data_IF_651191184932
#
_entry.id   IF_651191184932
#
_cell.length_a   1.000
_cell.length_b   1.000
_cell.length_c   1.000
_cell.angle_alpha   90.00
_cell.angle_beta   90.00
_cell.angle_gamma   90.00
#
_symmetry.space_group_name_H-M   'P 1'
#
loop_
_entity.id
_entity.type
_entity.pdbx_description
1 polymer ?
#
# COMPACT_ATOMS: atom_id res chain seq x y z
N UNK A 1 14.70 4.83 -19.16
CA UNK A 1 13.81 4.76 -17.65
C UNK A 1 14.55 3.67 -16.78
N UNK A 2 14.47 3.58 -15.83
CA UNK A 2 14.43 2.77 -14.98
C UNK A 2 13.03 1.99 -14.52
N UNK A 3 13.50 0.41 -14.49
CA UNK A 3 11.59 -0.38 -14.44
C UNK A 3 11.50 -0.44 -13.25
N UNK A 4 10.66 -0.08 -12.90
CA UNK A 4 9.87 -0.20 -11.53
C UNK A 4 9.05 -1.34 -11.15
N UNK A 5 8.77 -1.11 -10.26
CA UNK A 5 7.57 -1.93 -9.26
C UNK A 5 6.23 -1.89 -9.09
N UNK A 6 6.20 -2.10 -10.97
CA UNK A 6 4.10 -1.69 -10.89
C UNK A 6 3.74 -0.01 -10.12
N UNK A 7 4.12 0.70 -10.69
CA UNK A 7 3.09 2.14 -10.69
C UNK A 7 2.35 1.98 -10.83
N UNK A 8 1.23 2.45 -9.45
CA UNK A 8 -0.05 2.67 -9.85
C UNK A 8 -0.33 3.91 -9.67
N UNK A 9 -0.82 4.32 -8.92
CA UNK A 9 -1.25 6.11 -8.61
C UNK A 9 -0.53 7.07 -8.20
N UNK A 10 -0.63 8.18 -8.30
CA UNK A 10 0.39 9.55 -8.38
C UNK A 10 -0.50 10.26 -7.25
N UNK A 11 -0.06 10.90 -6.82
CA UNK A 11 -0.68 12.17 -5.54
C UNK A 11 0.67 13.43 -5.23
N UNK A 12 -0.39 14.72 -5.67
CA UNK A 12 0.73 15.79 -5.13
C UNK A 12 0.34 16.22 -3.78
N UNK A 13 1.50 16.70 -2.74
CA UNK A 13 1.21 17.20 -1.64
C UNK A 13 0.65 18.67 -2.16
N UNK A 14 -0.19 19.00 -1.43
CA UNK A 14 -0.48 20.47 -1.98
C UNK A 14 0.10 21.37 -0.95
N UNK A 15 0.76 20.86 0.06
CA UNK A 15 1.41 22.15 1.00
C UNK A 15 2.49 22.56 0.39
N UNK A 16 3.61 21.50 -0.06
CA UNK A 16 4.94 21.35 -0.65
C UNK A 16 5.49 21.03 -1.94
N UNK A 17 4.25 20.49 -2.90
CA UNK A 17 4.42 20.21 -4.26
C UNK A 17 5.50 18.82 -4.71
N UNK A 18 5.45 18.22 -3.23
CA UNK A 18 6.11 17.18 -3.87
C UNK A 18 5.15 15.80 -3.82
N UNK A 19 5.55 14.73 -4.94
CA UNK A 19 4.64 13.72 -5.56
C UNK A 19 5.27 12.45 -5.03
N UNK A 20 4.07 11.65 -4.80
CA UNK A 20 4.09 10.12 -4.75
C UNK A 20 3.20 9.25 -5.36
N UNK A 21 4.57 8.27 -5.28
CA UNK A 21 3.97 7.07 -6.35
C UNK A 21 3.49 5.83 -5.69
N UNK A 22 2.20 5.23 -5.79
CA UNK A 22 2.38 4.07 -5.43
C UNK A 22 3.18 3.23 -5.92
N UNK A 23 3.81 1.98 -5.32
CA UNK A 23 4.53 0.83 -6.11
C UNK A 23 3.98 -0.01 -5.37
N UNK A 24 2.92 -0.96 -6.09
CA UNK A 24 2.18 -1.70 -5.46
C UNK A 24 2.59 -3.39 -5.50
N UNK A 25 4.02 -3.75 -5.70
CA UNK A 25 4.64 -5.09 -5.84
C UNK A 25 5.29 -5.66 -7.22
N UNK A 26 6.19 -5.66 -7.00
CA UNK A 26 6.96 -7.12 -7.84
C UNK A 26 7.38 -7.99 -7.72
N UNK A 27 6.56 -9.54 -8.36
CA UNK A 27 7.21 -10.47 -8.28
C UNK A 27 8.79 -11.18 -9.14
N UNK A 28 8.79 -9.87 -9.93
CA UNK A 28 10.11 -10.59 -10.62
C UNK A 28 10.86 -9.89 -10.46
N UNK A 29 11.54 -8.82 -9.05
CA UNK A 29 12.40 -8.74 -8.49
C UNK A 29 12.96 -10.22 -7.82
N UNK A 30 14.29 -10.40 -8.64
CA UNK A 30 15.52 -11.37 -8.02
C UNK A 30 17.26 -11.16 -7.80
N UNK A 31 17.53 -11.71 -6.57
CA UNK A 31 18.65 -11.62 -6.49
C UNK A 31 19.72 -12.24 -7.18
N UNK A 32 19.01 -12.96 -7.71
CA UNK A 32 19.78 -14.06 -8.76
C UNK A 32 18.96 -13.86 -10.31
N UNK A 33 18.29 -12.57 -11.15
CA UNK A 33 17.53 -12.79 -11.91
C UNK A 33 17.80 -13.84 -12.80
N UNK A 34 16.45 -14.53 -13.66
CA UNK A 34 16.31 -15.06 -14.79
C UNK A 34 15.09 -14.49 -15.72
N UNK A 35 15.91 -15.15 -17.05
CA UNK A 35 14.85 -14.47 -17.86
C UNK A 35 14.47 -12.94 -17.95
N UNK A 36 13.50 -12.29 -17.94
CA UNK A 36 12.53 -11.16 -17.63
C UNK A 36 13.17 -10.85 -16.37
N UNK A 37 13.72 -11.38 -14.93
CA UNK A 37 13.54 -11.10 -13.92
C UNK A 37 14.80 -10.02 -13.84
N UNK A 38 14.41 -9.28 -12.78
CA UNK A 38 15.58 -8.39 -12.47
C UNK A 38 15.93 -7.93 -10.91
N UNK A 39 17.37 -7.54 -10.99
CA UNK A 39 18.10 -6.91 -9.78
C UNK A 39 17.33 -6.30 -8.82
N UNK A 40 17.73 -6.31 -7.65
CA UNK A 40 16.95 -5.11 -6.98
C UNK A 40 18.03 -4.21 -6.80
N UNK A 41 17.04 -2.55 -6.89
CA UNK A 41 18.00 -1.03 -6.74
C UNK A 41 17.39 -0.24 -6.12
N UNK A 42 18.32 0.78 -6.51
CA UNK A 42 17.63 1.91 -5.26
C UNK A 42 16.66 2.70 -5.14
N UNK A 43 15.80 1.86 -5.92
CA UNK A 43 14.05 2.96 -6.26
C UNK A 43 13.68 1.46 -5.68
N UNK A 44 13.69 0.61 -6.04
CA UNK A 44 13.24 -0.92 -6.19
C UNK A 44 14.09 -2.19 -4.93
N UNK A 45 14.32 -1.54 -4.01
CA UNK A 45 15.67 -2.12 -3.08
C UNK A 45 15.29 -3.56 -2.56
N UNK A 46 13.82 -4.20 -2.22
CA UNK A 46 13.43 -5.50 -2.30
C UNK A 46 13.52 -6.44 -3.30
N UNK A 47 14.11 -7.80 -2.32
CA UNK A 47 14.06 -9.04 -3.01
C UNK A 47 14.11 -10.04 -2.23
N UNK A 48 12.73 -10.57 -1.76
CA UNK A 48 12.90 -11.32 -0.18
C UNK A 48 11.62 -12.77 -0.80
N UNK A 49 11.38 -13.82 -0.02
CA UNK A 49 10.43 -14.41 0.52
C UNK A 49 9.38 -14.22 1.12
N UNK A 50 8.09 -13.87 1.08
CA UNK A 50 6.82 -13.39 2.07
C UNK A 50 5.82 -14.78 2.16
N UNK A 51 5.52 -15.06 2.95
CA UNK A 51 4.85 -16.61 3.75
C UNK A 51 3.40 -15.82 3.57
N UNK A 52 2.75 -16.25 2.80
CA UNK A 52 1.34 -16.12 2.54
C UNK A 52 0.35 -17.60 3.26
N UNK A 53 0.15 -17.63 4.83
CA UNK A 53 0.09 -18.86 5.03
C UNK A 53 1.17 -20.09 4.97
N UNK A 54 1.16 -20.76 3.74
CA UNK A 54 1.91 -22.28 3.50
C UNK A 54 2.42 -21.77 2.20
N UNK A 55 1.79 -20.88 1.25
CA UNK A 55 2.26 -20.45 0.27
C UNK A 55 3.37 -19.36 -0.22
N UNK A 56 4.39 -19.51 -0.49
CA UNK A 56 5.65 -18.94 -1.17
C UNK A 56 5.30 -17.18 -2.08
N UNK A 57 4.70 -16.18 -1.74
CA UNK A 57 5.29 -15.00 -2.35
C UNK A 57 6.44 -14.49 -2.74
N UNK A 58 7.35 -14.43 -4.01
CA UNK A 58 8.88 -13.65 -3.74
C UNK A 58 8.48 -12.22 -4.83
N UNK A 59 9.81 -12.09 -4.75
CA UNK A 59 9.87 -10.57 -5.29
C UNK A 59 10.24 -9.90 -4.19
N UNK A 60 9.47 -8.17 -4.40
CA UNK A 60 8.97 -7.65 -3.78
C UNK A 60 7.24 -7.37 -3.52
N UNK A 61 6.65 -8.59 -2.90
CA UNK A 61 5.25 -8.80 -2.69
C UNK A 61 4.75 -7.75 -1.84
N UNK A 62 4.94 -6.90 -1.04
CA UNK A 62 4.36 -5.94 0.31
C UNK A 62 4.64 -3.85 -0.56
N UNK A 63 5.27 -4.16 -1.64
CA UNK A 63 5.72 -2.71 -1.81
C UNK A 63 5.72 -2.30 -1.66
N UNK A 64 5.91 -0.72 -2.25
CA UNK A 64 6.29 0.63 -1.45
C UNK A 64 6.02 1.92 -1.69
N UNK A 65 6.23 2.83 -1.70
CA UNK A 65 5.92 4.51 -2.06
C UNK A 65 7.16 5.44 -2.13
N UNK A 66 7.27 5.73 -3.50
CA UNK A 66 7.96 6.67 -3.98
C UNK A 66 8.09 7.89 -3.67
N UNK A 67 8.44 8.97 -3.36
CA UNK A 67 8.10 10.65 -3.09
C UNK A 67 9.20 11.20 -3.73
N UNK A 68 8.97 12.43 -3.95
CA UNK A 68 9.50 13.02 -5.07
C UNK A 68 9.65 14.29 -5.02
N UNK A 69 10.76 15.36 -4.98
CA UNK A 69 11.06 16.72 -5.03
C UNK A 69 11.40 17.41 -6.67
N UNK A 70 10.68 18.20 -7.05
CA UNK A 70 11.05 18.26 -8.46
C UNK A 70 12.13 19.69 -8.26
N UNK A 71 13.23 19.76 -9.03
CA UNK A 71 14.48 20.45 -9.11
C UNK A 71 14.34 21.34 -10.00
N UNK A 72 15.88 21.79 -10.55
CA UNK A 72 15.81 23.46 -11.55
C UNK A 72 16.00 21.98 -13.10
N UNK A 73 14.93 22.63 -13.69
CA UNK A 73 14.93 21.94 -14.79
C UNK A 73 14.34 20.38 -15.00
N UNK A 74 15.09 19.27 -15.60
CA UNK A 74 14.93 17.82 -15.82
C UNK A 74 15.00 17.40 -14.48
N UNK A 75 15.79 18.01 -13.25
CA UNK A 75 16.32 16.87 -11.81
C UNK A 75 15.32 16.59 -10.81
N UNK A 76 15.19 16.02 -10.31
CA UNK A 76 14.30 15.85 -9.06
C UNK A 76 15.30 15.16 -7.84
N UNK A 77 14.88 15.23 -7.10
CA UNK A 77 15.29 14.75 -5.67
C UNK A 77 14.28 13.65 -5.15
N UNK A 78 14.28 11.95 -4.42
CA UNK A 78 13.75 11.34 -4.14
C UNK A 78 14.43 10.18 -3.46
N UNK A 79 13.25 10.00 -2.54
CA UNK A 79 13.42 8.84 -1.36
C UNK A 79 12.08 7.92 -1.77
N UNK A 80 12.02 6.57 -0.84
CA UNK A 80 10.87 5.82 -0.75
C UNK A 80 10.78 6.06 0.62
N UNK A 81 8.98 7.05 0.71
CA UNK A 81 8.68 7.18 1.85
C UNK A 81 8.28 6.56 3.03
N UNK A 82 7.67 5.05 2.27
CA UNK A 82 6.95 4.27 2.93
C UNK A 82 7.04 3.08 2.28
N UNK A 83 7.76 1.60 3.24
CA UNK A 83 7.86 0.41 2.43
C UNK A 83 6.60 -0.48 3.27
N UNK A 84 6.01 -0.90 2.65
CA UNK A 84 4.80 -2.10 2.96
C UNK A 84 5.36 -2.86 3.26
N UNK A 85 4.81 -3.62 4.64
CA UNK A 85 5.29 -5.13 4.81
C UNK A 85 4.89 -5.43 6.61
N UNK A 86 4.93 -6.52 6.37
CA UNK A 86 4.04 -7.26 7.71
C UNK A 86 4.66 -6.33 9.21
N UNK A 87 4.30 -6.43 10.10
CA UNK A 87 4.98 -5.87 11.72
C UNK A 87 6.23 -6.39 11.76
N UNK A 88 6.60 -7.38 11.99
CA UNK A 88 7.31 -8.46 12.44
C UNK A 88 8.23 -9.07 11.40
N UNK A 89 8.00 -8.25 10.00
CA UNK A 89 9.29 -8.73 8.95
C UNK A 89 10.38 -8.25 9.48
N UNK A 90 11.65 -9.06 8.89
CA UNK A 90 12.95 -8.53 9.24
C UNK A 90 12.99 -6.83 9.09
N UNK A 91 13.71 -6.03 10.08
CA UNK A 91 13.79 -4.61 10.07
C UNK A 91 15.04 -3.87 9.37
N UNK A 92 15.90 -5.06 8.61
CA UNK A 92 17.42 -4.54 8.13
C UNK A 92 17.24 -4.53 6.54
N UNK A 93 16.29 -5.84 6.28
CA UNK A 93 15.48 -6.17 4.72
C UNK A 93 14.31 -5.76 4.38
N UNK A 94 13.23 -5.79 5.06
CA UNK A 94 11.83 -6.04 4.56
C UNK A 94 11.33 -4.52 5.24
N UNK A 95 11.00 -4.64 6.59
CA UNK A 95 10.56 -3.77 7.04
C UNK A 95 11.07 -2.59 7.74
N UNK A 96 11.59 -1.61 6.80
CA UNK A 96 12.33 -0.34 6.47
C UNK A 96 11.87 0.52 7.32
N UNK A 97 10.47 0.61 7.63
CA UNK A 97 9.57 1.57 8.09
C UNK A 97 9.45 2.02 8.95
N UNK A 98 9.73 0.66 9.88
CA UNK A 98 9.54 0.09 11.33
C UNK A 98 8.08 0.21 11.41
N UNK A 99 7.19 -0.15 10.26
CA UNK A 99 5.77 -0.54 10.68
C UNK A 99 5.48 -1.50 11.70
N UNK A 100 4.62 -1.28 12.48
CA UNK A 100 3.95 -2.31 13.93
C UNK A 100 2.75 -2.70 13.46
N UNK A 101 2.08 -3.41 14.17
CA UNK A 101 0.47 -4.27 13.78
C UNK A 101 -0.74 -3.24 13.47
N UNK A 102 -0.31 -1.73 14.47
CA UNK A 102 -1.37 -0.83 14.16
C UNK A 102 -1.37 -0.45 12.99
N UNK A 103 -0.30 -0.37 11.90
CA UNK A 103 -0.11 0.06 10.47
C UNK A 103 0.51 -0.45 9.43
N UNK A 104 1.17 -1.74 9.53
CA UNK A 104 1.28 -2.69 8.71
C UNK A 104 0.31 -2.74 7.55
N UNK A 105 0.77 -2.91 6.47
CA UNK A 105 0.07 -2.92 4.87
C UNK A 105 0.80 -3.83 4.52
N UNK A 106 0.38 -3.94 3.11
CA UNK A 106 0.87 -4.57 1.82
C UNK A 106 0.17 -3.83 0.82
N UNK A 107 1.14 -4.14 -1.01
CA UNK A 107 0.30 -3.60 -1.96
C UNK A 107 -0.59 -2.14 -1.94
N UNK A 108 0.38 -0.83 -1.42
CA UNK A 108 -0.16 0.37 -1.87
C UNK A 108 -0.88 0.31 -3.04
N UNK A 109 -1.58 0.70 -3.74
CA UNK A 109 -2.34 1.32 -4.91
C UNK A 109 -2.69 2.57 -4.43
N UNK A 110 -4.10 3.07 -4.57
CA UNK A 110 -5.41 4.44 -3.92
C UNK A 110 -3.93 4.85 -3.35
N UNK A 111 -3.94 6.48 -4.02
CA UNK A 111 -3.50 7.56 -3.19
C UNK A 111 -4.47 8.79 -3.63
N UNK A 112 -4.50 9.63 -2.34
CA UNK A 112 -4.82 11.02 -2.17
C UNK A 112 -4.68 11.80 -1.31
N UNK A 113 -4.31 13.08 -1.53
CA UNK A 113 -4.09 13.85 -0.50
C UNK A 113 -5.57 14.95 -0.32
N UNK A 114 -5.71 14.50 0.81
CA UNK A 114 -6.72 15.76 1.41
C UNK A 114 -6.63 17.10 1.10
N UNK A 115 -7.27 18.06 0.43
CA UNK A 115 -7.15 19.61 0.64
C UNK A 115 -7.52 20.41 1.90
N UNK A 116 -8.66 19.32 2.80
CA UNK A 116 -8.79 20.41 3.91
C UNK A 116 -7.77 20.51 5.27
N UNK A 117 -7.19 19.09 5.09
CA UNK A 117 -6.65 18.31 6.39
C UNK A 117 -4.66 18.33 5.82
N UNK A 118 -4.77 18.00 4.77
CA UNK A 118 -3.04 17.48 4.24
C UNK A 118 -2.95 16.17 4.09
N UNK A 119 -3.77 15.45 5.03
CA UNK A 119 -3.21 14.08 5.51
C UNK A 119 -3.49 13.20 3.59
N UNK A 120 -2.15 12.09 3.59
CA UNK A 120 -2.28 11.27 2.83
C UNK A 120 -2.96 10.09 3.06
N UNK A 121 -3.58 9.61 2.17
CA UNK A 121 -5.08 8.54 2.28
C UNK A 121 -4.39 7.38 1.15
N UNK A 122 -3.26 6.66 1.82
CA UNK A 122 -3.25 5.51 1.17
C UNK A 122 -3.81 4.06 1.23
N UNK A 123 -4.42 4.11 -0.38
CA UNK A 123 -5.45 2.74 0.07
C UNK A 123 -4.69 1.33 -0.64
N UNK A 124 -4.99 0.34 -0.27
CA UNK A 124 -4.45 -0.90 -0.71
C UNK A 124 -5.33 -1.64 -1.78
N UNK A 125 -4.48 -2.62 -2.59
CA UNK A 125 -5.17 -3.55 -3.16
C UNK A 125 -4.17 -5.06 -2.98
N UNK A 126 -4.47 -5.55 -1.77
CA UNK A 126 -3.49 -6.51 -1.65
C UNK A 126 -4.44 -8.21 -1.53
N UNK A 127 -2.71 -9.07 -2.50
CA UNK A 127 -3.41 -10.50 -1.98
C UNK A 127 -1.76 -11.41 -1.26
N UNK A 128 -1.32 -10.33 -0.74
CA UNK A 128 -0.08 -11.37 0.00
C UNK A 128 0.01 -11.16 1.19
N UNK A 129 -0.72 -9.96 1.76
CA UNK A 129 -1.05 -10.30 3.77
C UNK A 129 -2.58 -10.40 3.90
N UNK A 130 -3.47 -11.04 3.18
CA UNK A 130 -4.98 -11.58 3.47
C UNK A 130 -4.98 -12.29 4.17
N UNK A 131 -3.78 -13.16 4.56
CA UNK A 131 -3.57 -14.42 5.93
C UNK A 131 -3.98 -13.13 7.27
N UNK A 132 -3.04 -11.90 7.10
CA UNK A 132 -3.15 -10.95 8.61
C UNK A 132 -4.27 -10.37 8.48
N UNK A 133 -4.43 -9.43 7.30
CA UNK A 133 -5.91 -8.48 7.59
C UNK A 133 -6.50 -8.72 6.25
N UNK A 134 -7.40 -7.67 6.04
CA UNK A 134 -7.93 -7.14 4.90
C UNK A 134 -7.55 -5.90 4.09
N UNK A 135 -7.99 -5.80 2.54
CA UNK A 135 -7.39 -4.74 2.13
C UNK A 135 -8.01 -3.68 3.27
N UNK A 136 -7.18 -2.31 3.23
CA UNK A 136 -7.40 -1.12 4.08
C UNK A 136 -7.17 0.14 3.39
N UNK A 137 -7.11 1.51 4.27
CA UNK A 137 -7.01 2.58 4.19
C UNK A 137 -6.58 3.40 4.89
N UNK A 138 -5.02 3.73 5.07
CA UNK A 138 -4.12 4.02 5.75
C UNK A 138 -4.46 6.02 5.86
N UNK A 139 -4.20 6.54 6.74
CA UNK A 139 -4.07 8.14 6.95
C UNK A 139 -2.47 8.63 7.40
N UNK A 140 -1.74 9.19 6.20
CA UNK A 140 -0.50 9.66 6.68
C UNK A 140 -0.48 10.79 6.71
N UNK A 141 0.48 11.24 7.46
CA UNK A 141 1.31 12.04 7.63
C UNK A 141 3.03 12.32 6.91
N UNK A 142 2.96 12.71 5.69
CA UNK A 142 4.55 12.48 5.05
C UNK A 142 5.02 13.76 6.12
N UNK A 143 6.35 13.61 6.03
CA UNK A 143 7.13 14.47 6.21
C UNK A 143 7.93 15.42 4.75
N UNK A 144 9.13 15.72 4.71
CA UNK A 144 9.79 15.69 2.91
C UNK A 144 10.56 14.87 2.61
N UNK A 145 11.46 15.44 1.75
CA UNK A 145 12.30 14.51 0.78
C UNK A 145 13.20 14.73 1.09
N UNK A 146 13.78 13.64 2.05
CA UNK A 146 15.75 13.79 2.69
C UNK A 146 15.04 13.48 4.05
N UNK A 147 13.83 13.77 4.58
CA UNK A 147 13.77 13.68 6.19
C UNK A 147 13.94 12.34 6.72
N UNK A 148 14.53 11.27 6.08
CA UNK A 148 14.90 9.73 6.36
C UNK A 148 16.62 9.98 6.03
N UNK A 149 16.75 8.93 5.64
CA UNK A 149 18.29 8.15 5.40
C UNK A 149 18.93 7.31 4.65
N UNK A 150 19.52 6.87 4.58
CA UNK A 150 20.63 5.49 3.44
C UNK A 150 19.99 4.14 4.16
N UNK A 151 19.43 3.46 3.48
CA UNK A 151 19.54 1.95 3.91
C UNK A 151 20.42 0.73 3.26
N UNK A 152 21.19 0.24 3.61
CA UNK A 152 22.01 -0.78 2.65
C UNK A 152 21.57 -1.82 3.11
N UNK A 153 20.71 -2.85 1.96
CA UNK A 153 20.47 -4.18 1.94
C UNK A 153 21.33 -5.22 1.52
N UNK A 154 22.03 -5.87 2.26
CA UNK A 154 22.95 -6.76 1.75
C UNK A 154 22.51 -8.13 1.58
N UNK A 155 22.26 -8.60 0.75
CA UNK A 155 22.11 -10.11 -0.39
C UNK A 155 23.44 -10.92 -0.36
N UNK A 156 23.05 -12.20 0.10
CA UNK A 156 23.90 -12.95 -0.36
C UNK A 156 23.70 -13.93 -2.20
N UNK A 157 24.44 -14.13 -2.83
CA UNK A 157 23.58 -14.52 -4.09
C UNK A 157 23.96 -15.84 -4.32
N UNK A 158 23.43 -16.79 -4.82
CA UNK A 158 23.17 -18.24 -4.81
C UNK A 158 24.95 -18.84 -5.20
N UNK A 159 25.53 -17.87 -5.74
CA UNK A 159 27.09 -18.21 -6.02
C UNK A 159 28.08 -17.54 -4.54
N UNK A 160 27.65 -17.26 -3.66
CA UNK A 160 28.21 -16.47 -2.45
C UNK A 160 28.80 -15.35 -2.89
N UNK A 161 28.77 -14.68 -4.21
CA UNK A 161 28.91 -13.37 -3.92
C UNK A 161 27.97 -12.31 -3.36
N UNK A 162 28.20 -11.19 -2.69
CA UNK A 162 27.63 -10.23 -1.70
C UNK A 162 26.90 -8.99 -3.23
N UNK A 163 25.22 -8.76 -2.70
CA UNK A 163 24.82 -7.81 -3.77
C UNK A 163 24.58 -6.82 -2.99
N UNK A 164 25.03 -5.72 -2.45
CA UNK A 164 24.79 -4.63 -1.56
C UNK A 164 23.44 -3.48 -2.88
N UNK A 165 22.19 -2.97 -2.27
CA UNK A 165 21.31 -2.32 -2.60
C UNK A 165 21.01 -1.12 -2.07
N UNK A 166 21.72 0.14 -1.97
CA UNK A 166 22.10 1.60 -1.34
C UNK A 166 20.30 1.97 -1.87
N UNK A 167 19.05 2.21 -0.98
CA UNK A 167 18.43 2.93 -1.00
C UNK A 167 17.85 4.30 0.14
N UNK A 168 16.93 5.43 -0.66
CA UNK A 168 17.17 6.28 0.60
C UNK A 168 15.87 6.36 1.03
N UNK A 169 15.54 5.88 1.95
CA UNK A 169 14.18 5.20 2.89
C UNK A 169 13.43 6.69 3.85
N UNK A 170 12.39 7.14 3.79
CA UNK A 170 11.51 7.99 4.40
C UNK A 170 11.73 8.35 5.92
N UNK A 171 11.52 9.17 6.70
CA UNK A 171 11.55 8.99 8.15
C UNK A 171 10.77 7.85 8.57
N UNK A 172 11.17 7.19 9.36
CA UNK A 172 10.51 5.77 9.99
C UNK A 172 9.04 6.11 10.85
N UNK A 173 8.02 5.54 10.17
CA UNK A 173 6.68 5.71 10.39
C UNK A 173 6.16 5.72 12.27
N UNK A 174 5.73 6.59 12.70
CA UNK A 174 4.98 6.05 14.21
C UNK A 174 3.96 5.59 13.97
N UNK A 175 3.07 5.43 15.22
CA UNK A 175 1.29 5.74 15.03
C UNK A 175 1.21 7.40 15.21
N UNK A 176 1.56 8.01 15.33
CA UNK A 176 1.23 9.79 15.56
C UNK A 176 1.47 9.85 13.79
N UNK A 177 2.36 9.29 12.99
CA UNK A 177 2.38 9.60 11.31
C UNK A 177 1.78 8.48 10.52
N UNK A 178 1.33 7.60 10.88
CA UNK A 178 0.85 6.71 9.91
C UNK A 178 -0.38 6.22 10.81
N UNK A 179 -1.38 5.84 10.51
CA UNK A 179 -2.49 5.12 11.06
C UNK A 179 -3.02 4.39 10.22
N UNK A 180 -3.89 2.95 10.70
CA UNK A 180 -4.90 2.43 9.87
C UNK A 180 -6.26 2.72 10.45
N UNK A 181 -6.69 3.71 8.87
CA UNK A 181 -8.26 4.00 9.10
C UNK A 181 -9.09 3.34 8.92
N UNK A 182 -9.25 2.66 7.67
CA UNK A 182 -10.43 1.95 7.28
C UNK A 182 -9.78 0.08 7.28
N UNK A 183 -10.77 -0.69 7.14
CA UNK A 183 -10.38 -1.96 6.52
C UNK A 183 -11.74 -2.48 5.90
N UNK A 184 -11.34 -2.79 5.18
CA UNK A 184 -12.77 -3.65 4.05
C UNK A 184 -12.75 -4.90 4.15
N UNK A 185 -14.02 -5.37 3.68
CA UNK A 185 -14.53 -6.82 3.31
C UNK A 185 -13.85 -7.47 3.63
N UNK A 186 -13.89 -8.59 3.56
CA UNK A 186 -13.45 -9.78 2.89
C UNK A 186 -13.57 -9.86 1.66
N UNK A 187 -11.85 -10.03 0.77
CA UNK A 187 -11.74 -9.75 -1.14
C UNK A 187 -12.26 -9.11 -1.35
N UNK A 188 -12.46 -7.53 -0.78
CA UNK A 188 -12.50 -6.48 -1.60
C UNK A 188 -10.94 -5.62 -1.60
N UNK A 189 -10.66 -5.07 -2.55
CA UNK A 189 -9.88 -3.59 -2.50
C UNK A 189 -10.42 -2.69 -2.21
N UNK A 190 -9.80 -1.39 -1.36
CA UNK A 190 -10.31 -0.34 -1.42
C UNK A 190 -9.09 0.43 -1.96
N UNK A 191 -10.26 1.36 -2.86
CA UNK A 191 -9.96 2.08 -4.26
C UNK A 191 -10.52 3.26 -4.33
N UNK A 192 -10.27 4.64 -5.36
CA UNK A 192 -10.99 5.67 -5.09
C UNK A 192 -11.27 6.60 -3.83
N UNK A 193 -10.99 7.79 -4.05
CA UNK A 193 -11.24 8.25 -2.59
C UNK A 193 -11.82 9.90 -3.12
N UNK A 194 -12.99 10.49 -2.89
CA UNK A 194 -13.03 11.86 -3.05
C UNK A 194 -13.77 12.64 -2.07
N UNK A 195 -13.04 13.62 -2.05
CA UNK A 195 -13.39 14.65 -0.20
C UNK A 195 -14.38 15.70 -0.83
N UNK A 196 -15.44 15.81 0.41
CA UNK A 196 -16.36 16.74 0.11
C UNK A 196 -15.34 18.48 0.59
N UNK A 197 -16.16 19.73 -0.85
CA UNK A 197 -15.15 20.67 -0.74
C UNK A 197 -14.71 21.66 1.45
N UNK A 198 -15.30 20.79 2.09
CA UNK A 198 -15.57 21.54 3.73
C UNK A 198 -14.92 20.36 4.17
N UNK A 199 -14.62 19.18 3.99
CA UNK A 199 -13.66 18.41 4.73
C UNK A 199 -14.41 17.41 5.78
N UNK A 200 -15.88 17.64 5.30
CA UNK A 200 -16.78 16.69 6.22
C UNK A 200 -17.20 15.25 6.09
N UNK A 201 -16.75 15.09 5.02
CA UNK A 201 -16.71 14.02 4.50
C UNK A 201 -16.18 13.24 3.37
N UNK A 202 -16.08 12.03 3.31
CA UNK A 202 -14.78 11.47 2.31
C UNK A 202 -15.83 9.97 1.54
N UNK A 203 -15.91 10.47 0.06
CA UNK A 203 -16.47 9.07 -0.41
C UNK A 203 -15.09 8.30 -0.51
N UNK A 204 -15.65 6.88 -0.48
CA UNK A 204 -14.28 5.73 -0.81
C UNK A 204 -14.58 4.52 -0.85
N UNK A 205 -14.77 3.86 -2.74
CA UNK A 205 -14.77 2.82 -3.19
C UNK A 205 -14.24 1.35 -2.21
N UNK A 206 -15.40 0.53 -2.31
CA UNK A 206 -15.37 -0.82 -1.68
C UNK A 206 -15.44 -1.66 -3.11
N UNK A 207 -14.26 -2.12 -3.95
CA UNK A 207 -14.53 -2.71 -5.30
C UNK A 207 -14.35 -4.01 -4.83
N UNK A 208 -15.25 -4.97 -5.50
CA UNK A 208 -15.41 -6.97 -5.90
C UNK A 208 -14.91 -7.25 -4.80
N UNK A 209 -15.67 -6.76 -3.64
CA UNK A 209 -15.69 -7.91 -2.39
C UNK A 209 -16.20 -9.25 -2.37
N UNK A 210 -15.51 -10.42 -2.00
CA UNK A 210 -15.68 -11.59 -2.42
C UNK A 210 -14.79 -12.02 -3.48
N UNK A 211 -14.19 -11.10 -4.00
CA UNK A 211 -13.72 -11.61 -5.70
C UNK A 211 -13.24 -13.12 -6.16
N UNK A 212 -12.15 -13.96 -4.47
CA UNK A 212 -11.93 -15.43 -4.73
C UNK A 212 -13.16 -16.61 -4.39
N UNK A 213 -14.85 -15.63 -4.47
CA UNK A 213 -16.10 -17.24 -4.70
C UNK A 213 -15.44 -17.87 -5.77
N UNK A 214 -15.40 -18.93 -5.91
CA UNK A 214 -15.06 -19.65 -6.79
C UNK A 214 -16.26 -20.22 -7.65
N UNK A 215 -15.96 -20.34 -9.23
CA UNK A 215 -17.23 -20.13 -9.92
C UNK A 215 -18.30 -21.32 -9.74
N UNK A 216 -17.85 -22.21 -9.04
CA UNK A 216 -18.77 -23.57 -8.98
C UNK A 216 -19.57 -23.02 -7.87
N UNK A 217 -19.62 -22.26 -6.51
CA UNK A 217 -20.10 -22.16 -5.97
C UNK A 217 -21.12 -20.61 -6.22
N UNK A 218 -20.84 -19.91 -7.07
CA UNK A 218 -21.88 -18.82 -7.66
C UNK A 218 -23.58 -19.29 -7.22
N UNK A 219 -23.75 -20.98 -7.47
CA UNK A 219 -25.13 -20.66 -7.35
C UNK A 219 -25.61 -20.99 -6.09
N UNK A 220 -24.89 -20.75 -4.56
CA UNK A 220 -24.95 -21.18 -3.30
C UNK A 220 -24.52 -20.07 -2.28
N UNK A 221 -25.52 -18.95 -2.37
CA UNK A 221 -25.11 -17.92 -1.38
C UNK A 221 -24.41 -18.19 0.10
N UNK A 222 -24.53 -19.66 0.52
CA UNK A 222 -24.26 -19.28 1.88
C UNK A 222 -22.49 -20.21 1.39
N UNK A 223 -21.72 -20.22 0.02
CA UNK A 223 -20.41 -20.39 -0.14
C UNK A 223 -19.39 -19.37 -0.63
N UNK A 224 -20.47 -18.15 -0.68
CA UNK A 224 -19.84 -17.01 -1.00
C UNK A 224 -18.59 -16.10 0.10
N UNK A 225 -17.64 -15.60 -0.36
CA UNK A 225 -16.76 -15.07 0.15
C UNK A 225 -16.77 -14.31 1.04
N UNK A 226 -17.96 -13.54 0.06
CA UNK A 226 -18.27 -12.26 1.51
C UNK A 226 -19.66 -12.17 0.95
N UNK A 227 -20.40 -11.19 1.63
CA UNK A 227 -21.78 -10.96 1.38
C UNK A 227 -22.23 -9.34 1.81
N UNK A 228 -20.47 -8.45 1.52
CA UNK A 228 -20.96 -7.39 1.77
C UNK A 228 -21.77 -6.49 0.51
N UNK A 229 -22.68 -5.84 0.80
CA UNK A 229 -22.83 -4.76 2.10
C UNK A 229 -24.25 -5.29 2.73
N UNK A 230 -24.63 -6.55 1.96
CA UNK A 230 -26.00 -7.18 2.71
C UNK A 230 -25.78 -7.63 3.85
N UNK A 231 -24.59 -8.27 4.19
CA UNK A 231 -24.42 -8.59 5.79
C UNK A 231 -24.24 -7.33 6.55
N UNK A 232 -24.33 -5.83 6.01
CA UNK A 232 -23.74 -4.71 7.06
C UNK A 232 -25.29 -4.34 6.78
N UNK A 233 -26.23 -4.86 6.65
CA UNK A 233 -27.73 -4.20 6.20
C UNK A 233 -27.92 -3.37 5.22
N UNK A 234 -27.36 -3.21 4.18
CA UNK A 234 -27.59 -2.43 2.73
C UNK A 234 -27.95 -3.64 1.36
N UNK A 235 -29.01 -3.25 0.56
CA UNK A 235 -29.64 -4.17 -0.19
C UNK A 235 -30.14 -5.21 0.23
N UNK A 236 -31.18 -5.66 -0.93
CA UNK A 236 -31.20 -6.97 -0.79
C UNK A 236 -30.47 -8.07 -1.25
N UNK A 237 -30.83 -9.63 -0.60
CA UNK A 237 -30.17 -11.04 -1.04
C UNK A 237 -28.69 -11.08 -0.31
N UNK A 238 -28.16 -11.58 -0.79
CA UNK A 238 -26.38 -12.18 -0.27
C UNK A 238 -25.60 -11.74 -1.00
N UNK A 239 -25.64 -12.06 -2.17
CA UNK A 239 -24.83 -11.64 -3.16
C UNK A 239 -23.67 -10.29 -2.85
N UNK A 240 -22.01 -10.64 -2.90
CA UNK A 240 -21.93 -9.51 -2.81
C UNK A 240 -22.06 -8.17 -3.44
N UNK A 241 -21.54 -7.26 -3.70
CA UNK A 241 -21.42 -5.94 -4.50
C UNK A 241 -20.61 -4.43 -4.26
N UNK A 242 -20.19 -4.07 -5.15
CA UNK A 242 -18.88 -2.77 -4.97
C UNK A 242 -19.99 -1.73 -4.64
N UNK A 243 -19.66 -1.21 -3.96
CA UNK A 243 -19.91 0.23 -2.90
C UNK A 243 -19.34 0.83 -3.01
N UNK A 244 -19.31 2.61 -3.11
CA UNK A 244 -19.08 3.27 -2.60
C UNK A 244 -19.63 3.69 -1.30
N UNK A 245 -18.96 3.85 0.07
CA UNK A 245 -19.40 4.42 1.04
C UNK A 245 -19.24 5.58 1.06
N UNK A 246 -20.09 6.37 2.16
CA UNK A 246 -20.05 7.81 2.90
C UNK A 246 -19.16 8.05 4.33
N UNK A 247 -17.72 8.51 4.51
CA UNK A 247 -17.27 8.28 5.55
C UNK A 247 -17.76 9.71 6.34
N UNK A 248 -18.37 10.13 7.19
CA UNK A 248 -18.56 11.18 8.51
C UNK A 248 -17.70 11.34 9.73
N UNK A 249 -17.42 12.09 10.67
CA UNK A 249 -17.43 12.16 11.77
C UNK A 249 -18.62 12.04 12.73
N UNK A 250 -19.14 11.65 13.52
CA UNK A 250 -20.65 12.27 14.67
C UNK A 250 -20.86 13.15 15.10
N UNK A 251 -19.69 14.21 14.76
CA UNK A 251 -19.52 15.52 15.56
C UNK A 251 -19.56 15.90 14.32
N UNK A 252 -19.98 16.29 13.33
CA UNK A 252 -20.03 16.66 12.00
C UNK A 252 -18.81 17.70 11.84
N UNK A 253 -17.56 16.99 12.48
CA UNK A 253 -16.28 17.53 12.49
C UNK A 253 -15.40 16.84 11.10
N UNK A 254 -14.31 17.66 10.51
CA UNK A 254 -13.39 17.34 9.45
C UNK A 254 -13.04 15.86 9.50
N UNK A 255 -13.09 15.12 8.35
CA UNK A 255 -12.19 14.08 8.30
C UNK A 255 -11.12 13.66 8.86
N UNK A 256 -10.16 13.21 10.04
CA UNK A 256 -8.94 13.02 9.98
C UNK A 256 -8.52 14.28 11.48
N UNK A 257 -9.42 15.24 11.78
CA UNK A 257 -8.81 16.12 12.74
C UNK A 257 -9.46 16.00 14.16
#
# INVERSE_FOLDING_TARGET
ATKMDRPEWNAVNPANGEIYFTLTNNSNRSIDPTGSQYQPDGANPRAYTDMKGTTRQSGNPNGHLVRMKEGAGQAFAWDVYLFGAEADADKGMVNLSALTAEQDFSSPDGLVFSKSTGICWIQTDDGAFTDVSNCMMLAALPGSVGDGGKKTLAYTKADGSKLEVNTYAGKAATPDTLKRFLVGPKGCEITGLAETPDGKAIFVCIQHPGESTRMSDIGDPAKYQSQWPANAGYGAGKRPRSATIVITKNDGGRIGS
#
